data_IF_547198246512
#
_entry.id   IF_547198246512
#
_cell.length_a   1.000
_cell.length_b   1.000
_cell.length_c   1.000
_cell.angle_alpha   90.00
_cell.angle_beta   90.00
_cell.angle_gamma   90.00
#
_symmetry.space_group_name_H-M   'P 1'
#
loop_
_entity.id
_entity.type
_entity.pdbx_description
1 polymer ?
#
# COMPACT_ATOMS: atom_id res chain seq x y z
N UNK A 1 -13.56 6.34 3.82
CA UNK A 1 -12.57 6.86 4.06
C UNK A 1 -11.96 7.30 2.99
N UNK A 2 -10.91 8.36 2.17
CA UNK A 2 -10.54 8.80 0.71
C UNK A 2 -9.65 7.57 0.40
N UNK A 3 -8.59 6.72 1.02
CA UNK A 3 -7.72 5.94 0.89
C UNK A 3 -8.34 4.61 0.22
N UNK A 4 -9.49 4.45 0.99
CA UNK A 4 -9.90 3.18 0.51
C UNK A 4 -11.24 3.01 -0.84
N UNK A 5 -11.27 4.29 -1.30
CA UNK A 5 -11.98 4.74 -2.69
C UNK A 5 -10.67 4.77 -3.67
N UNK A 6 -9.63 4.92 -3.46
CA UNK A 6 -8.56 4.96 -3.98
C UNK A 6 -7.78 3.53 -4.47
N UNK A 7 -7.45 3.21 -3.53
CA UNK A 7 -7.19 1.90 -3.36
C UNK A 7 -8.35 0.44 -3.98
N UNK A 8 -9.66 1.12 -4.09
CA UNK A 8 -10.41 0.26 -4.50
C UNK A 8 -10.42 0.59 -5.89
N UNK A 9 -10.46 1.81 -6.50
CA UNK A 9 -9.76 2.05 -7.54
C UNK A 9 -8.61 1.03 -8.53
N UNK A 10 -7.55 1.20 -7.60
CA UNK A 10 -6.50 0.71 -8.15
C UNK A 10 -6.34 -1.37 -8.32
N UNK A 11 -7.32 -1.61 -7.50
CA UNK A 11 -8.17 -3.12 -6.83
C UNK A 11 -8.58 -3.19 -8.54
N UNK A 12 -10.16 -2.91 -8.54
CA UNK A 12 -10.47 -2.68 -10.03
C UNK A 12 -9.83 -2.61 -11.07
N UNK A 13 -8.20 -1.52 -11.24
CA UNK A 13 -7.81 -1.39 -12.53
C UNK A 13 -6.87 -2.80 -12.69
N UNK A 14 -6.31 -3.25 -11.90
CA UNK A 14 -5.66 -4.66 -11.65
C UNK A 14 -6.44 -5.58 -12.14
N UNK A 15 -7.60 -5.98 -12.08
CA UNK A 15 -8.28 -7.04 -12.75
C UNK A 15 -8.35 -6.95 -14.12
N UNK A 16 -8.21 -5.81 -15.13
CA UNK A 16 -7.64 -5.88 -16.34
C UNK A 16 -6.48 -5.76 -16.55
N UNK A 17 -5.45 -5.42 -16.17
CA UNK A 17 -4.31 -5.60 -16.44
C UNK A 17 -3.25 -6.38 -15.41
N UNK A 18 -1.83 -7.23 -16.00
CA UNK A 18 -1.27 -7.43 -15.05
C UNK A 18 -0.43 -6.74 -13.81
N UNK A 19 0.02 -5.90 -14.44
CA UNK A 19 0.47 -4.77 -13.78
C UNK A 19 -0.38 -3.37 -13.69
N UNK A 20 1.02 -2.77 -13.29
CA UNK A 20 -0.16 -1.42 -12.60
C UNK A 20 -1.04 -0.47 -14.04
N UNK A 21 -0.09 -0.61 -14.94
CA UNK A 21 -0.68 0.39 -16.39
C UNK A 21 -0.74 -0.75 -17.30
N UNK A 22 -0.23 -1.91 -17.17
CA UNK A 22 -0.70 -2.70 -19.00
C UNK A 22 -0.04 -4.37 -18.04
N UNK A 23 0.03 -5.20 -19.71
CA UNK A 23 0.66 -6.32 -19.21
C UNK A 23 1.91 -6.86 -19.31
N UNK A 24 2.65 -5.61 -18.97
CA UNK A 24 4.07 -5.77 -18.87
C UNK A 24 4.34 -4.70 -17.86
N UNK A 25 5.81 -5.60 -16.96
CA UNK A 25 6.43 -4.31 -15.57
C UNK A 25 6.93 -2.73 -16.63
N UNK A 26 6.54 -1.78 -15.95
CA UNK A 26 7.18 -0.93 -16.73
C UNK A 26 7.53 0.06 -15.66
N UNK A 27 7.49 1.26 -15.76
CA UNK A 27 8.17 2.86 -15.20
C UNK A 27 6.80 3.08 -14.37
N UNK A 28 5.85 2.67 -14.58
CA UNK A 28 4.84 3.39 -14.09
C UNK A 28 4.48 1.82 -12.58
N UNK A 29 4.92 1.13 -12.42
CA UNK A 29 5.27 -0.02 -11.67
C UNK A 29 6.49 0.29 -10.54
N UNK A 30 7.13 0.50 -11.05
CA UNK A 30 8.42 1.58 -10.72
C UNK A 30 7.95 2.53 -9.72
N UNK A 31 7.35 3.19 -10.32
CA UNK A 31 6.45 4.40 -9.34
C UNK A 31 5.51 4.59 -8.45
N UNK A 32 4.90 3.41 -8.83
CA UNK A 32 3.45 2.79 -7.87
C UNK A 32 4.08 2.24 -6.29
N UNK A 33 4.85 1.19 -6.75
CA UNK A 33 4.96 0.15 -5.80
C UNK A 33 5.79 0.72 -4.84
N UNK A 34 7.09 1.56 -4.21
CA UNK A 34 7.51 1.59 -3.33
C UNK A 34 6.38 2.81 -2.65
N UNK A 35 5.63 3.81 -3.25
CA UNK A 35 4.25 4.58 -2.49
C UNK A 35 3.94 3.43 -1.71
N UNK A 36 3.17 2.09 -1.97
CA UNK A 36 1.98 1.52 -1.54
C UNK A 36 3.40 0.59 -0.29
N UNK A 37 4.24 -0.13 -0.51
CA UNK A 37 5.23 -0.40 -0.14
C UNK A 37 5.70 0.25 1.29
N UNK A 38 6.02 1.37 0.89
CA UNK A 38 5.89 2.72 2.29
C UNK A 38 4.94 2.60 2.91
N UNK A 39 3.25 2.66 2.73
CA UNK A 39 2.36 2.80 3.33
C UNK A 39 2.02 1.37 3.70
N UNK A 40 2.06 0.06 3.43
CA UNK A 40 2.13 -0.84 4.03
C UNK A 40 3.14 -0.98 5.30
N UNK A 41 4.25 -0.57 5.19
CA UNK A 41 5.31 -0.57 5.91
C UNK A 41 4.85 0.84 7.03
N UNK A 42 4.27 1.55 6.94
CA UNK A 42 3.46 2.38 7.91
C UNK A 42 2.08 2.08 8.37
N UNK A 43 1.53 0.59 8.39
CA UNK A 43 0.85 0.26 8.56
C UNK A 43 -0.95 0.24 7.79
N UNK A 44 -0.53 0.55 6.79
CA UNK A 44 -1.84 -0.19 5.78
C UNK A 44 -2.14 -1.65 5.37
N UNK A 45 -3.20 -1.91 6.02
CA UNK A 45 -4.03 -2.88 5.47
C UNK A 45 -4.84 -3.40 4.49
N UNK A 46 -4.31 -4.36 3.33
CA UNK A 46 -4.90 -4.74 2.11
C UNK A 46 -5.47 -5.68 2.18
N UNK A 47 -6.45 -5.81 3.54
CA UNK A 47 -7.13 -8.12 3.66
C UNK A 47 -8.30 -7.55 2.56
N UNK A 48 -9.03 -6.37 2.34
CA UNK A 48 -9.60 -5.48 1.86
C UNK A 48 -9.66 -5.98 0.16
N UNK A 49 -8.31 -5.68 -0.17
CA UNK A 49 -8.21 -5.42 -1.33
C UNK A 49 -7.18 -6.64 -2.39
N UNK A 50 -7.59 -7.65 -2.09
CA UNK A 50 -6.59 -9.26 -2.66
C UNK A 50 -5.87 -8.97 -3.95
N UNK A 51 -6.44 -8.54 -5.39
CA UNK A 51 -5.81 -8.18 -6.64
C UNK A 51 -4.77 -7.45 -6.11
N UNK A 52 -4.82 -6.02 -5.76
CA UNK A 52 -3.76 -5.20 -5.09
C UNK A 52 -2.71 -6.03 -4.39
N UNK A 53 -2.89 -6.79 -3.29
CA UNK A 53 -2.13 -7.56 -2.37
C UNK A 53 -1.36 -8.74 -3.27
N UNK A 54 -1.67 -9.39 -4.36
CA UNK A 54 -1.08 -10.09 -5.16
C UNK A 54 -0.18 -9.65 -6.22
N UNK A 55 -0.68 -8.50 -6.67
CA UNK A 55 0.19 -7.29 -7.47
C UNK A 55 1.56 -7.41 -6.31
N UNK A 56 1.55 -7.14 -5.28
CA UNK A 56 2.33 -6.34 -4.62
C UNK A 56 3.59 -7.58 -4.21
N UNK A 57 2.73 -8.44 -3.81
CA UNK A 57 3.75 -9.56 -3.97
C UNK A 57 4.62 -10.28 -4.71
N UNK A 58 3.42 -10.25 -6.06
CA UNK A 58 4.52 -10.26 -7.61
C UNK A 58 5.60 -9.48 -7.38
N UNK A 59 5.88 -8.19 -7.40
CA UNK A 59 6.42 -7.10 -7.23
C UNK A 59 7.71 -7.12 -6.69
N UNK A 60 7.09 -7.47 -5.21
CA UNK A 60 8.44 -8.03 -4.26
C UNK A 60 9.51 -8.99 -4.54
N UNK A 61 9.11 -9.63 -5.65
CA UNK A 61 10.06 -10.97 -6.26
C UNK A 61 11.07 -10.62 -7.02
N UNK A 62 10.57 -9.30 -7.69
CA UNK A 62 11.38 -9.37 -8.65
C UNK A 62 12.80 -8.74 -8.50
N UNK A 63 14.18 -8.74 -9.10
CA UNK A 63 15.31 -8.24 -8.51
C UNK A 63 15.49 -7.13 -8.20
N UNK A 64 14.64 -6.28 -8.98
CA UNK A 64 15.11 -4.85 -8.58
C UNK A 64 14.51 -4.37 -7.48
N UNK A 65 13.51 -4.42 -7.21
CA UNK A 65 12.90 -4.44 -5.48
C UNK A 65 13.45 -5.16 -4.30
N UNK A 66 13.53 -6.41 -4.83
CA UNK A 66 14.70 -7.11 -3.77
C UNK A 66 16.11 -6.08 -3.35
N UNK A 67 16.22 -5.55 -4.24
CA UNK A 67 17.93 -4.85 -4.21
C UNK A 67 17.52 -3.14 -3.75
N UNK A 68 16.61 -2.82 -4.19
CA UNK A 68 16.52 -1.45 -4.02
C UNK A 68 15.25 -1.36 -2.25
N UNK A 69 15.00 -2.71 -1.46
CA UNK A 69 14.45 -2.87 -0.24
C UNK A 69 15.51 -1.92 0.77
N UNK A 70 14.62 -0.99 1.40
CA UNK A 70 15.52 -0.42 2.72
C UNK A 70 15.85 -1.54 3.75
N UNK A 71 17.39 -1.21 3.95
CA UNK A 71 17.86 -2.36 4.50
C UNK A 71 17.53 -2.03 6.03
N UNK A 72 17.07 -1.05 6.66
CA UNK A 72 16.36 -0.69 7.75
C UNK A 72 14.68 -0.75 8.04
N UNK A 73 14.43 -1.37 6.78
CA UNK A 73 13.05 -1.85 6.99
C UNK A 73 12.36 -3.62 7.92
N UNK A 74 12.66 -3.22 8.88
CA UNK A 74 12.71 -4.68 9.78
C UNK A 74 11.35 -5.32 9.66
N UNK A 75 11.39 -6.98 9.91
CA UNK A 75 10.11 -7.75 9.56
C UNK A 75 9.09 -7.53 10.41
N UNK A 76 8.97 -6.68 11.55
CA UNK A 76 7.79 -6.11 12.24
C UNK A 76 7.24 -5.29 11.83
N UNK A 77 7.65 -4.44 10.45
CA UNK A 77 6.85 -3.25 10.00
C UNK A 77 7.44 -1.65 10.88
N UNK A 78 6.85 -0.86 10.04
CA UNK A 78 7.39 0.58 10.69
C UNK A 78 7.14 0.89 11.99
N UNK A 79 8.06 1.65 12.88
CA UNK A 79 7.43 2.34 14.26
C UNK A 79 6.63 2.63 14.66
N UNK A 80 6.21 3.64 13.19
CA UNK A 80 4.66 3.88 13.19
C UNK A 80 3.50 3.51 12.50
N UNK A 81 2.79 3.23 13.04
CA UNK A 81 1.15 2.53 12.21
C UNK A 81 0.38 4.11 12.32
N UNK A 82 0.00 4.84 10.86
CA UNK A 82 0.22 6.56 10.80
C UNK A 82 -1.56 6.13 10.61
N UNK A 83 -2.20 4.74 9.95
CA UNK A 83 -3.62 4.77 9.85
C UNK A 83 -4.26 4.93 11.09
N UNK A 84 -3.34 4.09 12.47
CA UNK A 84 -3.45 3.80 13.56
C UNK A 84 -4.22 5.50 14.13
N UNK A 85 -3.04 6.19 14.17
CA UNK A 85 -2.48 7.24 14.81
C UNK A 85 -3.85 8.48 14.50
N UNK A 86 -4.04 8.81 13.05
CA UNK A 86 -5.38 9.44 12.16
C UNK A 86 -6.72 9.01 12.64
N UNK A 87 -7.04 7.70 13.21
CA UNK A 87 -8.33 7.23 13.04
C UNK A 87 -8.26 7.59 14.50
N UNK A 88 -7.29 7.68 15.66
CA UNK A 88 -7.43 7.92 17.18
C UNK A 88 -7.58 9.61 17.33
N UNK A 89 -7.41 10.28 16.33
CA UNK A 89 -7.20 11.57 16.32
C UNK A 89 -8.55 11.68 16.34
N UNK A 90 -8.87 11.40 14.55
CA UNK A 90 -10.73 11.60 14.57
C UNK A 90 -11.64 11.23 15.39
N UNK A 91 -11.20 10.18 16.08
CA UNK A 91 -12.46 9.54 17.22
C UNK A 91 -12.34 10.54 18.41
N UNK A 92 -11.26 11.01 18.92
CA UNK A 92 -10.95 12.30 20.07
C UNK A 92 -11.43 13.38 19.67
N UNK A 93 -11.59 14.18 18.39
CA UNK A 93 -12.13 15.24 17.94
C UNK A 93 -13.32 15.23 18.06
N UNK A 94 -14.06 13.93 17.80
CA UNK A 94 -15.78 13.91 17.42
C UNK A 94 -16.20 13.44 19.42
N UNK A 95 -15.61 13.35 20.22
CA UNK A 95 -15.52 13.55 21.85
C UNK A 95 -15.96 14.79 22.39
N UNK A 96 -14.80 14.98 21.99
CA UNK A 96 -14.73 17.33 22.34
C UNK A 96 -15.69 17.79 21.55
N UNK A 97 -17.01 17.04 20.51
CA UNK A 97 -17.58 17.80 19.99
C UNK A 97 -19.06 17.45 20.67
N UNK A 98 -19.16 16.60 21.15
CA UNK A 98 -20.16 16.15 22.35
C UNK A 98 -20.46 16.27 23.67
#
# INVERSE_FOLDING_TARGET
QLIDQELAFWEMYLTKTTFIACDHFTLADCAFYPVIAYLIHRGLNLDKFPVLKNYINTIKTKPAAIKSHPIDWAEKGGKINIFRVVNNIVINSNKENE
#
